data_IF_375593705338
#
_entry.id   IF_375593705338
#
_cell.length_a   1.000
_cell.length_b   1.000
_cell.length_c   1.000
_cell.angle_alpha   90.00
_cell.angle_beta   90.00
_cell.angle_gamma   90.00
#
_symmetry.space_group_name_H-M   'P 1'
#
loop_
_entity.id
_entity.type
_entity.pdbx_description
1 polymer ?
#
# COMPACT_ATOMS: atom_id res chain seq x y z
N UNK A 1 -22.91 -10.84 -23.70
CA UNK A 1 -21.65 -12.48 -24.44
C UNK A 1 -20.44 -11.74 -23.87
N UNK A 2 -19.44 -13.02 -23.78
CA UNK A 2 -18.25 -12.90 -23.33
C UNK A 2 -17.37 -13.05 -24.65
N UNK A 3 -16.16 -11.88 -24.32
CA UNK A 3 -15.74 -12.05 -25.08
C UNK A 3 -14.40 -12.27 -25.49
N UNK A 4 -13.47 -13.02 -26.55
CA UNK A 4 -12.94 -13.89 -26.46
C UNK A 4 -11.83 -13.81 -27.84
N UNK A 5 -10.75 -13.93 -27.98
CA UNK A 5 -9.64 -13.46 -29.39
C UNK A 5 -9.23 -15.21 -29.41
N UNK A 6 -9.18 -15.02 -30.78
CA UNK A 6 -8.25 -16.30 -31.75
C UNK A 6 -7.19 -16.07 -31.54
N UNK A 7 -6.36 -17.14 -30.92
CA UNK A 7 -4.62 -17.83 -30.71
C UNK A 7 -4.33 -18.06 -32.25
N UNK A 8 -2.96 -18.11 -32.83
CA UNK A 8 -2.63 -18.54 -33.92
C UNK A 8 -2.66 -20.09 -33.92
N UNK A 9 -3.05 -20.62 -32.98
CA UNK A 9 -3.33 -22.04 -32.88
C UNK A 9 -4.74 -22.63 -33.69
N UNK A 10 -5.43 -21.69 -33.70
CA UNK A 10 -7.06 -21.44 -34.01
C UNK A 10 -7.87 -22.11 -32.81
N UNK A 11 -7.27 -21.68 -31.19
CA UNK A 11 -8.29 -21.95 -30.30
C UNK A 11 -8.61 -20.59 -29.87
N UNK A 12 -9.71 -20.11 -29.41
CA UNK A 12 -10.12 -19.36 -28.40
C UNK A 12 -9.79 -19.27 -27.02
N UNK A 13 -9.12 -17.73 -26.45
CA UNK A 13 -8.90 -17.23 -25.74
C UNK A 13 -9.81 -16.17 -24.94
N UNK A 14 -10.10 -16.77 -23.72
CA UNK A 14 -11.49 -15.73 -23.01
C UNK A 14 -10.61 -14.67 -22.45
N UNK A 15 -11.05 -13.69 -22.96
CA UNK A 15 -10.21 -12.19 -22.53
C UNK A 15 -11.47 -11.38 -21.44
N UNK A 16 -13.34 -11.76 -21.45
CA UNK A 16 -13.46 -10.93 -20.79
C UNK A 16 -14.95 -12.48 -20.57
N UNK A 17 -15.71 -12.06 -19.58
CA UNK A 17 -17.18 -13.06 -18.93
C UNK A 17 -16.28 -14.54 -18.44
N UNK A 18 -15.48 -14.48 -17.45
CA UNK A 18 -15.31 -15.92 -16.93
C UNK A 18 -16.23 -16.39 -16.18
N UNK A 19 -16.71 -15.82 -15.04
CA UNK A 19 -17.66 -15.58 -13.93
C UNK A 19 -19.45 -15.94 -15.18
N UNK A 20 -19.41 -15.58 -16.60
CA UNK A 20 -21.12 -15.99 -17.15
C UNK A 20 -20.33 -17.29 -17.74
N UNK A 21 -19.10 -18.06 -18.34
CA UNK A 21 -18.65 -19.01 -18.34
C UNK A 21 -18.83 -19.74 -17.22
N UNK A 22 -18.26 -19.64 -16.35
CA UNK A 22 -18.78 -20.60 -15.21
C UNK A 22 -20.00 -20.72 -14.31
N UNK A 23 -20.89 -19.70 -14.49
CA UNK A 23 -22.26 -19.94 -14.54
C UNK A 23 -23.15 -20.68 -15.74
N UNK A 24 -22.63 -20.77 -17.28
CA UNK A 24 -22.94 -21.21 -18.32
C UNK A 24 -22.71 -23.29 -17.85
N UNK A 25 -21.20 -23.27 -17.77
CA UNK A 25 -20.86 -24.31 -16.61
C UNK A 25 -21.68 -25.28 -15.79
N UNK A 26 -22.38 -24.48 -15.08
CA UNK A 26 -22.63 -24.71 -13.80
C UNK A 26 -24.38 -25.11 -14.13
N UNK A 27 -24.78 -24.39 -14.83
CA UNK A 27 -26.38 -24.66 -15.46
C UNK A 27 -26.48 -25.47 -16.43
N UNK A 28 -25.33 -26.30 -17.03
CA UNK A 28 -25.49 -27.31 -18.20
C UNK A 28 -25.14 -26.84 -19.82
N UNK A 29 -25.08 -25.78 -19.72
CA UNK A 29 -24.91 -25.09 -20.85
C UNK A 29 -23.78 -25.48 -21.67
N UNK A 30 -23.74 -26.43 -22.82
CA UNK A 30 -22.40 -26.90 -23.37
C UNK A 30 -21.74 -25.19 -24.33
N UNK A 31 -22.86 -24.15 -24.69
CA UNK A 31 -21.94 -23.58 -25.47
C UNK A 31 -22.33 -21.71 -24.58
N UNK A 32 -21.45 -21.26 -24.85
CA UNK A 32 -21.30 -20.11 -24.36
C UNK A 32 -21.55 -18.67 -25.61
N UNK A 33 -22.49 -17.75 -25.61
CA UNK A 33 -22.62 -16.99 -26.52
C UNK A 33 -21.15 -15.87 -26.60
N UNK A 34 -20.46 -15.83 -27.81
CA UNK A 34 -19.04 -14.73 -27.44
C UNK A 34 -19.46 -13.96 -28.40
N UNK A 35 -18.26 -12.86 -27.83
CA UNK A 35 -17.74 -11.99 -29.53
C UNK A 35 -16.26 -12.63 -29.78
N UNK A 36 -16.34 -12.41 -30.97
CA UNK A 36 -14.77 -12.62 -31.35
C UNK A 36 -13.98 -10.88 -31.56
N UNK A 37 -12.82 -10.96 -30.75
CA UNK A 37 -12.26 -9.79 -31.00
C UNK A 37 -11.00 -9.86 -32.19
N UNK A 38 -10.30 -8.98 -32.57
CA UNK A 38 -9.28 -9.46 -33.29
C UNK A 38 -8.15 -8.18 -32.51
N UNK A 39 -7.71 -9.22 -31.71
CA UNK A 39 -6.15 -8.79 -30.34
C UNK A 39 -5.15 -9.33 -30.76
N UNK A 40 -3.93 -8.44 -30.30
CA UNK A 40 -2.86 -9.55 -30.46
C UNK A 40 -2.94 -9.50 -28.77
N UNK A 41 -1.93 -10.66 -27.95
CA UNK A 41 -1.51 -11.06 -26.00
C UNK A 41 -1.66 -9.50 -25.71
N UNK A 42 -1.23 -8.76 -26.19
CA UNK A 42 -1.04 -7.28 -25.18
C UNK A 42 -1.83 -6.60 -25.08
N UNK A 43 -2.91 -6.19 -26.02
CA UNK A 43 -4.04 -5.45 -26.57
C UNK A 43 -4.86 -6.23 -25.64
N UNK A 44 -5.02 -7.48 -25.81
CA UNK A 44 -5.82 -8.59 -25.25
C UNK A 44 -5.77 -8.51 -23.76
N UNK A 45 -4.85 -8.40 -22.69
CA UNK A 45 -4.38 -8.21 -21.56
C UNK A 45 -4.88 -6.92 -21.05
N UNK A 46 -4.16 -6.06 -21.91
CA UNK A 46 -4.92 -4.31 -21.50
C UNK A 46 -6.24 -4.52 -21.30
N UNK A 47 -7.51 -5.02 -22.17
CA UNK A 47 -8.67 -5.17 -22.19
C UNK A 47 -9.25 -6.43 -21.28
N UNK A 48 -8.15 -7.24 -20.66
CA UNK A 48 -9.12 -7.80 -19.71
C UNK A 48 -8.85 -7.03 -18.26
N UNK A 49 -7.55 -6.58 -18.32
CA UNK A 49 -7.41 -5.71 -17.27
C UNK A 49 -8.84 -4.68 -16.74
N UNK A 50 -8.86 -3.77 -17.93
CA UNK A 50 -10.18 -3.02 -18.29
C UNK A 50 -11.11 -3.24 -17.78
N UNK A 51 -11.46 -4.64 -18.35
CA UNK A 51 -12.95 -4.68 -17.80
C UNK A 51 -13.04 -5.28 -16.39
N UNK A 52 -12.00 -5.45 -15.84
CA UNK A 52 -11.90 -5.84 -14.45
C UNK A 52 -12.56 -4.36 -13.42
N UNK A 53 -11.77 -3.36 -13.70
CA UNK A 53 -11.81 -2.04 -13.20
C UNK A 53 -13.31 -1.76 -13.11
N UNK A 54 -14.45 -2.19 -13.87
CA UNK A 54 -15.66 -2.00 -13.31
C UNK A 54 -16.17 -2.54 -12.38
N UNK A 55 -15.58 -3.41 -11.71
CA UNK A 55 -16.09 -4.05 -10.10
C UNK A 55 -16.25 -2.75 -9.31
N UNK A 56 -17.15 -3.01 -8.43
CA UNK A 56 -16.97 -1.93 -7.74
C UNK A 56 -16.36 -2.07 -6.23
N UNK A 57 -15.88 -3.68 -6.27
CA UNK A 57 -15.03 -3.70 -5.07
C UNK A 57 -13.58 -4.31 -5.53
N UNK A 58 -12.70 -3.84 -6.13
CA UNK A 58 -11.50 -4.35 -6.32
C UNK A 58 -10.06 -4.61 -5.12
N UNK A 59 -9.71 -5.63 -4.41
CA UNK A 59 -8.63 -5.99 -3.54
C UNK A 59 -7.52 -5.37 -4.19
N UNK A 60 -6.58 -4.90 -3.28
CA UNK A 60 -5.16 -3.69 -2.99
C UNK A 60 -4.36 -5.04 -3.98
N UNK A 61 -4.10 -6.10 -3.71
CA UNK A 61 -3.59 -7.51 -4.57
C UNK A 61 -4.13 -6.95 -5.95
N UNK A 62 -5.34 -7.19 -6.53
CA UNK A 62 -5.67 -7.30 -7.30
C UNK A 62 -5.78 -6.23 -8.81
N UNK A 63 -5.59 -4.92 -7.62
CA UNK A 63 -4.91 -3.97 -8.94
C UNK A 63 -3.47 -3.33 -8.70
N UNK A 64 -2.27 -4.26 -8.19
CA UNK A 64 -1.60 -4.19 -8.13
C UNK A 64 -0.90 -5.04 -9.20
N UNK A 65 -1.65 -6.19 -9.46
CA UNK A 65 -1.21 -7.39 -10.38
C UNK A 65 -1.77 -6.50 -11.91
N UNK A 66 -2.67 -6.03 -11.71
CA UNK A 66 -3.69 -5.53 -12.84
C UNK A 66 -2.68 -4.21 -13.60
N UNK A 67 -2.23 -3.67 -12.46
CA UNK A 67 -1.17 -2.25 -13.02
C UNK A 67 -0.18 -2.51 -13.78
N UNK A 68 0.49 -3.90 -13.53
CA UNK A 68 1.57 -4.83 -13.50
C UNK A 68 1.63 -5.07 -14.90
N UNK A 69 0.57 -5.95 -15.00
CA UNK A 69 0.34 -6.50 -16.13
C UNK A 69 0.07 -5.77 -17.65
N UNK A 70 -0.55 -4.62 -17.27
CA UNK A 70 -0.98 -3.78 -18.27
C UNK A 70 0.15 -3.10 -18.36
N UNK A 71 0.56 -2.28 -17.41
CA UNK A 71 2.17 -1.74 -17.78
C UNK A 71 3.43 -2.59 -18.27
N UNK A 72 3.42 -3.49 -18.59
CA UNK A 72 4.04 -4.27 -19.01
C UNK A 72 3.55 -4.91 -20.59
N UNK A 73 2.75 -5.12 -20.36
CA UNK A 73 1.71 -4.73 -22.24
C UNK A 73 2.31 -3.69 -22.94
N UNK A 74 1.53 -2.67 -21.75
CA UNK A 74 2.05 -1.49 -22.92
C UNK A 74 3.37 -1.08 -23.18
N UNK A 75 4.46 -1.71 -22.39
CA UNK A 75 5.98 -1.79 -22.47
C UNK A 75 6.40 -2.50 -23.80
N UNK A 76 5.83 -3.88 -24.22
CA UNK A 76 6.17 -4.75 -25.02
C UNK A 76 5.54 -4.47 -26.58
N UNK A 77 4.35 -3.41 -26.16
CA UNK A 77 3.79 -2.63 -27.18
C UNK A 77 4.80 -1.74 -28.10
N UNK A 78 5.36 -1.01 -26.92
CA UNK A 78 5.98 0.51 -27.11
C UNK A 78 7.23 0.43 -27.36
N UNK A 79 8.01 -1.27 -26.91
CA UNK A 79 9.42 -1.90 -27.46
C UNK A 79 9.11 -2.97 -28.71
N UNK A 80 8.32 -2.88 -29.48
CA UNK A 80 8.33 -3.50 -31.14
C UNK A 80 8.89 -2.35 -31.72
N UNK A 81 9.59 -2.76 -32.40
CA UNK A 81 10.29 -1.87 -33.61
C UNK A 81 9.09 -1.64 -34.83
N UNK A 82 8.28 -0.51 -34.45
CA UNK A 82 8.12 0.00 -36.03
C UNK A 82 8.65 0.11 -37.67
N UNK A 83 8.50 -0.67 -38.08
CA UNK A 83 9.50 -0.90 -39.45
C UNK A 83 9.67 0.21 -39.82
N UNK A 84 9.21 1.61 -39.43
CA UNK A 84 9.62 3.18 -39.94
C UNK A 84 10.01 4.14 -39.08
N UNK A 85 10.60 4.14 -37.91
CA UNK A 85 11.27 4.54 -36.84
C UNK A 85 11.97 4.02 -36.21
N UNK A 86 13.69 4.13 -36.38
CA UNK A 86 14.89 3.37 -35.88
C UNK A 86 15.35 4.27 -34.97
N UNK A 87 14.85 4.87 -33.93
CA UNK A 87 15.08 5.48 -32.70
C UNK A 87 15.00 4.65 -31.28
N UNK A 88 16.35 3.70 -30.66
CA UNK A 88 15.94 2.97 -29.94
C UNK A 88 15.78 4.34 -28.35
N UNK A 89 14.60 4.43 -28.12
CA UNK A 89 14.50 5.18 -26.42
C UNK A 89 14.88 4.52 -25.01
N UNK A 90 15.64 5.44 -24.71
CA UNK A 90 16.14 4.37 -23.38
C UNK A 90 14.98 4.08 -22.23
N UNK A 91 15.18 3.02 -22.08
CA UNK A 91 14.30 2.17 -21.51
C UNK A 91 13.69 2.52 -20.22
N UNK A 92 14.34 3.79 -19.66
CA UNK A 92 13.59 4.43 -18.24
C UNK A 92 12.41 5.08 -18.31
N UNK A 93 12.60 5.99 -19.52
CA UNK A 93 11.83 7.21 -19.78
C UNK A 93 10.55 6.69 -20.78
N UNK A 94 10.25 5.02 -21.44
CA UNK A 94 8.77 4.53 -21.28
C UNK A 94 8.07 4.03 -19.92
N UNK A 95 8.61 3.64 -18.65
CA UNK A 95 7.82 3.47 -17.98
C UNK A 95 7.03 4.66 -17.34
N UNK A 96 7.80 6.07 -17.16
CA UNK A 96 7.61 7.01 -16.67
C UNK A 96 6.29 7.61 -18.09
N UNK A 97 6.43 7.67 -18.87
CA UNK A 97 5.07 7.84 -19.99
C UNK A 97 3.71 6.94 -20.06
N UNK A 98 4.48 5.58 -20.10
CA UNK A 98 3.16 4.60 -19.89
C UNK A 98 2.39 4.82 -18.56
N UNK A 99 3.14 5.12 -17.24
CA UNK A 99 2.33 5.48 -16.01
C UNK A 99 1.55 6.63 -16.31
N UNK A 100 1.86 7.69 -16.76
CA UNK A 100 1.16 9.14 -17.46
C UNK A 100 -0.08 8.48 -18.19
N UNK A 101 0.50 8.19 -18.76
CA UNK A 101 -0.90 7.70 -19.91
C UNK A 101 -2.56 6.82 -18.70
N UNK A 102 -1.57 6.31 -18.38
CA UNK A 102 -2.53 4.67 -17.33
C UNK A 102 -3.06 6.37 -15.70
N UNK A 103 -2.76 7.04 -15.65
CA UNK A 103 -3.15 8.16 -14.22
C UNK A 103 -4.04 8.71 -15.03
N UNK A 104 -3.98 9.77 -16.40
CA UNK A 104 -5.09 10.17 -17.00
C UNK A 104 -6.10 9.18 -17.74
N UNK A 105 -5.99 7.86 -17.86
CA UNK A 105 -7.29 7.14 -18.35
C UNK A 105 -8.18 6.81 -16.95
N UNK A 106 -7.25 6.25 -16.42
CA UNK A 106 -7.74 5.56 -14.85
C UNK A 106 -8.23 7.26 -13.20
N UNK A 107 -8.81 6.34 -12.54
CA UNK A 107 -9.08 7.31 -11.11
C UNK A 107 -7.69 7.57 -10.24
N UNK A 108 -6.65 6.67 -10.41
CA UNK A 108 -5.15 6.50 -9.51
C UNK A 108 -4.08 7.45 -10.43
N UNK A 109 -3.43 8.06 -9.52
CA UNK A 109 -2.78 9.42 -9.20
C UNK A 109 -1.13 8.18 -9.98
N UNK A 110 -0.22 8.65 -10.44
CA UNK A 110 0.54 8.32 -11.03
C UNK A 110 1.77 7.76 -9.69
N UNK A 111 1.44 8.07 -8.52
CA UNK A 111 2.10 7.68 -7.78
C UNK A 111 2.01 6.60 -6.88
N UNK A 112 0.24 6.77 -6.81
CA UNK A 112 -0.53 5.57 -6.78
C UNK A 112 -0.55 4.51 -6.95
N UNK A 113 -0.07 4.57 -8.64
CA UNK A 113 -0.36 3.71 -9.40
C UNK A 113 1.76 2.67 -9.19
N UNK A 114 2.64 3.27 -9.22
CA UNK A 114 3.53 3.19 -8.33
C UNK A 114 3.45 2.34 -7.25
N UNK A 115 2.78 2.38 -6.65
CA UNK A 115 2.75 1.77 -4.67
C UNK A 115 1.77 0.69 -5.20
N UNK A 116 0.95 0.46 -5.78
CA UNK A 116 0.02 -0.14 -6.42
C UNK A 116 1.57 -1.32 -6.98
N UNK A 117 2.15 -1.27 -8.14
CA UNK A 117 2.60 -1.78 -8.84
C UNK A 117 4.03 -2.58 -7.49
N UNK A 118 4.38 -1.31 -6.58
CA UNK A 118 5.58 -2.15 -5.78
C UNK A 118 4.65 -3.16 -4.78
N UNK A 119 3.56 -3.80 -4.01
CA UNK A 119 2.87 -4.64 -3.51
C UNK A 119 2.80 -5.92 -4.18
N UNK A 120 3.38 -5.78 -5.54
CA UNK A 120 3.64 -7.37 -6.28
C UNK A 120 5.20 -8.00 -5.49
N UNK A 121 5.80 -7.12 -4.92
CA UNK A 121 7.05 -8.06 -4.16
C UNK A 121 6.87 -7.91 -2.76
N UNK A 122 5.62 -8.00 -2.47
CA UNK A 122 5.24 -8.54 -1.08
C UNK A 122 5.22 -9.89 -1.61
N UNK A 123 6.13 -11.19 -0.28
CA UNK A 123 5.29 -11.96 -0.06
C UNK A 123 3.98 -12.37 0.18
N UNK A 124 3.19 -13.34 -0.19
CA UNK A 124 1.66 -13.59 -0.04
C UNK A 124 1.28 -13.38 1.08
N UNK A 125 1.91 -13.74 2.22
CA UNK A 125 1.27 -13.47 3.52
C UNK A 125 0.88 -12.45 4.03
N UNK A 126 2.25 -11.01 3.80
CA UNK A 126 2.16 -9.74 3.84
C UNK A 126 0.55 -9.50 3.06
N UNK A 127 1.13 -10.05 1.62
CA UNK A 127 -0.33 -9.15 0.82
C UNK A 127 -1.68 -9.51 1.05
N UNK A 128 -2.06 -10.84 1.65
CA UNK A 128 -3.17 -10.82 1.84
C UNK A 128 -3.56 -10.53 3.15
N UNK A 129 -2.83 -9.25 4.36
CA UNK A 129 -2.61 -8.70 5.52
C UNK A 129 -3.21 -7.70 4.95
N UNK A 130 -2.60 -6.88 3.53
CA UNK A 130 -3.18 -5.63 3.01
C UNK A 130 -4.48 -5.95 2.45
N UNK A 131 -4.68 -6.97 1.50
CA UNK A 131 -6.30 -7.06 1.18
C UNK A 131 -7.54 -7.03 2.17
N UNK A 132 -7.26 -7.76 3.51
CA UNK A 132 -7.63 -7.74 4.67
C UNK A 132 -7.79 -6.54 5.53
N UNK A 133 -7.19 -5.57 5.18
CA UNK A 133 -7.17 -4.01 5.53
C UNK A 133 -6.09 -3.98 7.17
N UNK A 134 -5.25 -5.28 7.39
CA UNK A 134 -4.79 -5.32 8.80
C UNK A 134 -3.31 -4.59 8.07
N UNK A 135 -2.68 -4.36 7.25
CA UNK A 135 -1.37 -3.36 6.64
C UNK A 135 -1.78 -2.67 5.68
N UNK A 136 -1.81 -1.28 5.88
CA UNK A 136 -2.17 -0.41 5.33
C UNK A 136 -0.66 -0.02 4.06
N UNK A 137 -1.74 0.28 2.92
CA UNK A 137 -0.55 1.00 1.90
C UNK A 137 0.77 1.50 2.58
N UNK A 138 0.89 2.40 3.19
CA UNK A 138 1.92 2.54 3.32
C UNK A 138 3.04 1.89 3.66
N UNK A 139 2.71 1.35 5.05
CA UNK A 139 3.70 0.35 5.70
C UNK A 139 3.80 -1.17 4.69
N UNK A 140 2.96 -1.02 3.61
CA UNK A 140 2.75 -2.49 2.75
C UNK A 140 4.07 -1.99 1.44
N UNK A 141 4.21 -1.01 1.05
CA UNK A 141 5.40 -0.48 0.14
C UNK A 141 6.71 0.06 0.45
N UNK A 142 6.75 0.32 2.33
CA UNK A 142 7.98 -0.35 2.99
C UNK A 142 8.82 -1.57 2.84
N UNK A 143 7.93 -2.24 3.61
CA UNK A 143 8.01 -3.50 3.34
C UNK A 143 8.14 -4.54 2.22
N UNK A 144 7.65 -4.02 0.97
CA UNK A 144 8.05 -4.64 -0.25
C UNK A 144 9.37 -3.70 -0.99
N UNK A 145 10.11 -3.40 0.17
CA UNK A 145 12.05 -2.78 0.23
C UNK A 145 12.95 -3.95 0.19
N UNK A 146 12.23 -5.00 1.30
CA UNK A 146 12.74 -6.04 1.78
C UNK A 146 12.61 -6.97 1.11
N UNK A 147 14.24 -8.17 1.09
CA UNK A 147 14.12 -9.03 0.69
C UNK A 147 12.62 -10.50 1.13
N UNK A 148 12.72 -11.08 0.71
CA UNK A 148 11.87 -12.74 1.08
C UNK A 148 11.89 -12.72 2.57
N UNK A 149 13.45 -13.54 2.91
CA UNK A 149 14.05 -13.87 4.30
C UNK A 149 12.97 -12.64 5.61
N UNK A 150 13.58 -11.04 4.78
CA UNK A 150 13.43 -10.35 6.45
C UNK A 150 11.65 -9.99 6.04
N UNK A 151 11.02 -9.81 4.92
CA UNK A 151 9.23 -10.37 5.08
C UNK A 151 8.42 -11.26 5.79
N UNK A 152 9.23 -12.25 5.54
CA UNK A 152 9.11 -13.62 6.43
C UNK A 152 9.07 -13.47 8.31
N UNK A 153 10.07 -12.98 8.54
CA UNK A 153 10.77 -12.70 9.47
C UNK A 153 9.61 -11.92 10.13
N UNK A 154 9.12 -10.57 9.47
CA UNK A 154 7.97 -9.85 9.64
C UNK A 154 6.96 -10.24 9.83
N UNK A 155 6.45 -11.08 9.00
CA UNK A 155 5.17 -12.06 9.15
C UNK A 155 5.20 -13.19 10.47
N UNK A 156 6.46 -13.73 10.70
CA UNK A 156 6.47 -14.22 12.13
C UNK A 156 6.12 -13.62 13.31
N UNK A 157 6.77 -12.41 13.20
CA UNK A 157 6.76 -11.27 14.16
C UNK A 157 5.37 -10.45 14.39
N UNK A 158 4.50 -10.70 13.35
CA UNK A 158 3.05 -10.03 12.96
C UNK A 158 2.49 -11.66 13.82
N UNK A 159 2.70 -12.50 13.74
CA UNK A 159 2.06 -13.80 14.48
C UNK A 159 2.12 -13.66 15.98
N UNK A 160 3.76 -13.50 16.32
CA UNK A 160 3.92 -14.10 17.26
C UNK A 160 3.05 -13.28 18.13
N UNK A 161 3.27 -11.61 17.99
CA UNK A 161 2.76 -10.28 18.40
C UNK A 161 1.09 -10.17 18.54
N UNK A 162 0.60 -10.85 17.29
CA UNK A 162 -0.71 -10.14 17.17
C UNK A 162 -1.14 -8.76 16.82
N UNK A 163 0.26 -7.69 16.59
CA UNK A 163 -0.18 -6.88 15.83
C UNK A 163 0.93 -6.29 14.77
N UNK A 164 0.68 -5.44 13.54
CA UNK A 164 1.15 -5.09 12.79
C UNK A 164 1.95 -4.13 12.43
N UNK A 165 3.03 -3.73 11.64
CA UNK A 165 4.08 -3.04 11.89
C UNK A 165 3.38 -1.42 11.75
N UNK A 166 3.74 -0.72 12.41
CA UNK A 166 3.25 1.10 11.97
C UNK A 166 4.29 1.58 10.99
N UNK A 167 3.64 2.82 10.28
CA UNK A 167 4.83 3.57 9.00
C UNK A 167 5.98 3.60 9.40
N UNK A 168 6.11 4.18 10.79
CA UNK A 168 7.79 4.45 11.27
C UNK A 168 8.32 3.17 11.19
N UNK A 169 7.62 2.13 12.12
CA UNK A 169 8.57 1.04 12.18
C UNK A 169 8.96 0.50 10.84
N UNK A 170 8.52 0.58 9.79
CA UNK A 170 8.01 0.08 8.19
C UNK A 170 9.50 0.72 7.67
N UNK A 171 9.42 1.79 7.93
CA UNK A 171 10.40 3.27 6.97
C UNK A 171 11.98 2.68 8.00
N UNK A 172 11.98 2.38 9.31
CA UNK A 172 12.96 2.51 9.86
C UNK A 172 13.96 0.46 9.73
N UNK A 173 12.76 -0.40 9.25
CA UNK A 173 13.37 -1.48 9.08
C UNK A 173 14.00 -1.50 7.61
N UNK A 174 13.46 -1.22 6.65
CA UNK A 174 14.45 -0.58 5.24
C UNK A 174 15.23 0.51 5.65
N UNK A 175 15.61 1.16 6.45
CA UNK A 175 16.71 2.03 6.50
C UNK A 175 17.70 0.38 6.99
N UNK A 176 17.39 -0.30 8.27
CA UNK A 176 18.48 -1.44 8.63
C UNK A 176 18.30 -2.19 7.54
N UNK A 177 17.45 -2.40 6.76
CA UNK A 177 17.89 -3.44 5.74
C UNK A 177 18.94 -2.59 4.73
N UNK A 178 18.85 -1.62 4.56
CA UNK A 178 19.60 -0.96 3.52
C UNK A 178 21.50 -0.85 3.76
N UNK A 179 21.29 -0.91 4.96
CA UNK A 179 22.88 -0.77 5.45
C UNK A 179 22.82 -2.26 6.19
N UNK A 180 22.53 -3.32 5.47
CA UNK A 180 23.04 -4.54 5.57
C UNK A 180 22.98 -5.23 7.30
N UNK A 181 21.98 -4.35 8.28
CA UNK A 181 22.03 -4.56 9.39
C UNK A 181 20.21 -5.07 10.49
N UNK A 182 19.27 -5.41 9.07
CA UNK A 182 18.37 -6.42 10.02
C UNK A 182 18.27 -7.53 10.01
N UNK A 183 18.14 -8.09 11.15
CA UNK A 183 18.57 -9.05 11.54
C UNK A 183 16.95 -9.47 12.16
N UNK A 184 16.32 -10.72 12.19
CA UNK A 184 15.10 -11.25 13.04
C UNK A 184 14.99 -10.55 14.42
N UNK A 185 16.08 -10.30 15.12
CA UNK A 185 16.19 -9.71 16.56
C UNK A 185 16.06 -8.41 16.37
N UNK A 186 16.34 -7.53 15.27
CA UNK A 186 16.18 -6.24 15.47
C UNK A 186 14.66 -5.93 14.59
N UNK A 187 13.99 -6.92 13.79
CA UNK A 187 12.60 -6.75 13.61
C UNK A 187 12.02 -6.74 14.73
N UNK A 188 12.12 -8.03 15.65
CA UNK A 188 11.61 -7.91 16.97
C UNK A 188 11.37 -6.90 17.33
N UNK A 189 12.58 -6.04 17.80
CA UNK A 189 13.54 -5.31 18.42
C UNK A 189 11.97 -3.85 17.96
N UNK A 190 12.18 -4.01 17.29
CA UNK A 190 11.12 -2.74 16.39
C UNK A 190 9.90 -2.90 16.81
N UNK A 191 9.33 -4.22 16.55
CA UNK A 191 7.74 -4.30 16.58
C UNK A 191 7.33 -4.73 18.41
N UNK A 192 8.68 -5.12 18.95
CA UNK A 192 7.93 -4.32 20.47
C UNK A 192 7.67 -3.38 20.65
N UNK A 193 8.45 -2.49 20.39
CA UNK A 193 8.32 -0.54 20.44
C UNK A 193 7.02 -0.36 20.67
N UNK A 194 6.83 0.27 21.77
CA UNK A 194 5.15 1.33 21.95
C UNK A 194 5.13 2.22 20.98
N UNK A 195 3.87 1.51 19.94
CA UNK A 195 3.30 2.44 18.94
C UNK A 195 3.08 3.81 19.48
N UNK A 196 3.59 4.88 18.51
CA UNK A 196 3.27 6.13 18.81
C UNK A 196 1.72 6.51 19.39
N UNK A 197 0.55 6.01 19.03
CA UNK A 197 -0.79 6.01 18.83
C UNK A 197 -1.30 5.11 19.94
N UNK A 198 -0.39 4.00 20.74
CA UNK A 198 -0.64 3.65 22.11
C UNK A 198 -0.44 4.41 23.34
N UNK A 199 0.85 5.69 23.06
CA UNK A 199 0.96 6.31 24.10
C UNK A 199 -0.38 6.97 24.87
N UNK A 200 -0.74 6.85 26.08
CA UNK A 200 -1.30 8.05 26.28
C UNK A 200 -1.17 9.48 26.10
N UNK A 201 -2.03 10.04 25.56
CA UNK A 201 -1.84 11.79 25.17
C UNK A 201 -2.77 12.09 25.64
N UNK A 202 -2.78 13.32 26.50
CA UNK A 202 -3.28 14.58 27.65
C UNK A 202 -3.73 15.65 26.45
N UNK A 203 -4.90 15.50 26.14
CA UNK A 203 -5.25 16.57 24.92
C UNK A 203 -5.89 17.75 25.56
N UNK A 204 -4.89 18.90 25.87
CA UNK A 204 -5.64 19.55 26.78
C UNK A 204 -6.61 20.94 25.66
N UNK A 205 -7.77 21.54 25.72
CA UNK A 205 -7.78 22.38 24.93
C UNK A 205 -7.55 24.17 24.76
N UNK A 206 -6.48 23.64 23.66
CA UNK A 206 -5.64 25.28 23.50
C UNK A 206 -6.06 26.32 23.78
N UNK A 207 -7.55 26.38 23.39
CA UNK A 207 -8.35 28.04 24.26
C UNK A 207 -8.19 28.24 25.93
N UNK A 208 -8.74 27.15 26.51
CA UNK A 208 -9.03 26.78 27.99
C UNK A 208 -7.21 27.18 28.60
N UNK A 209 -6.25 26.30 28.05
CA UNK A 209 -4.85 25.91 28.36
C UNK A 209 -4.44 27.93 28.29
N UNK A 210 -4.76 28.56 26.89
CA UNK A 210 -4.25 29.32 26.82
C UNK A 210 -5.25 30.79 27.84
N UNK A 211 -5.92 30.99 28.11
CA UNK A 211 -6.74 31.92 29.36
C UNK A 211 -5.74 31.65 30.19
N UNK A 212 -4.97 30.61 30.57
CA UNK A 212 -4.28 30.88 31.65
C UNK A 212 -3.02 30.88 32.40
N UNK A 213 -2.51 30.65 30.86
CA UNK A 213 -1.02 31.33 30.73
C UNK A 213 -1.12 33.14 30.53
N UNK A 214 -0.33 33.84 31.02
CA UNK A 214 0.43 35.20 31.46
C UNK A 214 0.49 35.80 30.32
N UNK A 215 0.22 36.43 29.27
CA UNK A 215 0.22 37.15 28.17
C UNK A 215 1.79 37.54 27.48
N UNK A 216 2.43 37.42 28.51
CA UNK A 216 3.95 37.70 28.20
C UNK A 216 4.49 36.67 28.23
N UNK A 217 4.31 35.39 27.61
CA UNK A 217 4.44 33.92 27.49
C UNK A 217 4.44 33.70 25.70
N UNK A 218 5.41 33.44 25.15
CA UNK A 218 5.45 33.38 23.84
C UNK A 218 4.81 31.83 23.81
N UNK A 219 4.00 31.67 22.40
CA UNK A 219 3.55 30.32 21.68
C UNK A 219 4.86 29.01 21.84
N UNK A 220 6.01 29.09 21.63
CA UNK A 220 6.84 28.09 21.47
C UNK A 220 7.07 28.16 23.70
N UNK A 221 7.20 28.74 24.38
CA UNK A 221 7.46 28.39 26.10
C UNK A 221 6.23 28.31 26.32
N UNK A 222 4.78 28.00 25.86
CA UNK A 222 3.47 27.01 26.44
C UNK A 222 3.91 26.58 27.02
N UNK A 223 4.46 25.02 26.58
CA UNK A 223 4.37 23.99 26.82
C UNK A 223 5.47 23.38 28.26
N UNK A 224 6.39 24.11 28.15
CA UNK A 224 7.68 24.37 29.47
C UNK A 224 6.85 25.22 30.77
N UNK A 225 5.40 26.24 30.26
CA UNK A 225 4.93 26.81 31.32
C UNK A 225 4.04 25.91 32.09
N UNK A 226 3.22 24.87 31.22
CA UNK A 226 2.78 24.44 31.95
C UNK A 226 2.86 22.77 32.32
N UNK A 227 3.78 22.32 32.00
CA UNK A 227 5.04 21.91 33.28
C UNK A 227 5.55 22.02 33.89
N UNK A 228 5.82 23.21 34.22
CA UNK A 228 6.50 24.00 35.38
C UNK A 228 5.71 23.79 36.40
N UNK A 229 3.83 24.69 36.08
CA UNK A 229 2.92 25.35 36.46
C UNK A 229 2.60 23.48 37.40
N UNK A 230 2.38 22.63 36.42
CA UNK A 230 2.26 21.18 37.08
C UNK A 230 2.70 20.78 37.91
N UNK A 231 4.38 20.95 37.61
CA UNK A 231 5.65 20.08 38.95
C UNK A 231 5.07 21.32 40.13
N UNK A 232 4.98 22.41 40.33
CA UNK A 232 4.93 23.53 41.07
C UNK A 232 3.37 22.47 41.80
N UNK A 233 2.05 22.66 41.13
CA UNK A 233 1.08 22.53 41.66
C UNK A 233 1.21 20.76 42.62
N UNK A 234 1.66 19.91 42.05
CA UNK A 234 1.91 18.80 42.48
C UNK A 234 2.68 18.67 43.66
N UNK A 235 3.68 19.65 44.11
CA UNK A 235 4.77 19.62 45.41
C UNK A 235 3.69 20.72 46.39
N UNK A 236 2.77 21.72 45.78
CA UNK A 236 2.13 21.95 46.62
C UNK A 236 1.36 20.73 47.35
N UNK A 237 0.29 20.04 46.80
CA UNK A 237 -0.46 19.10 46.86
C UNK A 237 0.53 18.70 48.26
N UNK A 238 1.38 17.98 47.82
CA UNK A 238 2.10 16.70 48.42
C UNK A 238 2.34 17.54 49.91
N UNK A 239 3.02 18.70 50.00
CA UNK A 239 2.72 19.58 50.94
C UNK A 239 1.95 19.99 52.13
N UNK A 240 0.69 19.99 51.37
CA UNK A 240 -0.96 20.44 51.83
C UNK A 240 -1.14 18.87 52.52
N UNK A 241 -0.73 17.69 51.79
CA UNK A 241 -1.36 16.64 52.71
C UNK A 241 -0.44 16.24 53.67
N UNK A 242 0.75 16.41 53.81
CA UNK A 242 1.75 16.40 54.79
C UNK A 242 1.40 17.37 56.06
N UNK A 243 0.83 18.38 55.98
CA UNK A 243 0.07 19.11 56.86
C UNK A 243 -1.17 18.57 57.44
N UNK A 244 -1.85 17.88 56.56
CA UNK A 244 -3.29 17.59 57.08
C UNK A 244 -3.26 16.34 57.41
N UNK A 245 -1.86 15.73 57.89
CA UNK A 245 -1.66 14.11 58.08
C UNK A 245 -1.02 14.50 59.86
N UNK A 246 -0.45 15.81 60.07
CA UNK A 246 0.15 16.17 61.05
C UNK A 246 -1.04 16.78 62.08
#
# INVERSE_FOLDING_TARGET
PATVRQKEDGRYELVSGHRRKRACELAGFETLRCEVVDLDRDAATILMVESNYQRSQILPSEKAFAYKMRLEAMKRQAGRPSKENGVPLGHDNLFGKSRELLAAEGTDSNTQIQRYVRLTNLVPELLDLVDDGRIKMRPAVELSYLDEGCQRDVVEEIDLNQCTPSHDQTIRMRKFFSEGKLTPEVVSAIMCEEKPNQREKIILRGDKVRSLIPKNIPISQTEDYVLKALEHYSRFLRQRADRDSR
#
